data_IF_683535190218
#
_entry.id   IF_683535190218
#
_cell.length_a   1.000
_cell.length_b   1.000
_cell.length_c   1.000
_cell.angle_alpha   90.00
_cell.angle_beta   90.00
_cell.angle_gamma   90.00
#
_symmetry.space_group_name_H-M   'P 1'
#
loop_
_entity.id
_entity.type
_entity.pdbx_description
1 polymer ?
#
# COMPACT_ATOMS: atom_id res chain seq x y z
N UNK A 1 2.76 9.40 -0.31
CA UNK A 1 3.20 9.90 -0.70
C UNK A 1 2.57 10.63 -2.11
N UNK A 2 1.43 10.45 -2.20
CA UNK A 2 0.21 11.73 -3.02
C UNK A 2 0.37 12.66 -2.88
N UNK A 3 0.66 13.13 -1.94
CA UNK A 3 0.40 14.68 -1.77
C UNK A 3 1.85 15.38 -1.82
N UNK A 4 3.03 14.87 -2.09
CA UNK A 4 4.68 14.64 -1.79
C UNK A 4 5.47 14.32 -3.32
N UNK A 5 4.76 14.04 -4.01
CA UNK A 5 4.97 13.89 -5.83
C UNK A 5 4.53 14.47 -6.62
N UNK A 6 5.23 14.55 -7.49
CA UNK A 6 4.28 14.99 -9.10
C UNK A 6 4.59 14.06 -9.88
N UNK A 7 4.03 13.11 -9.68
CA UNK A 7 4.16 11.31 -10.62
C UNK A 7 2.73 11.90 -11.92
N UNK A 8 3.45 11.06 -12.56
CA UNK A 8 2.07 10.71 -13.71
C UNK A 8 1.55 9.52 -13.54
N UNK A 9 1.85 8.01 -13.09
CA UNK A 9 1.44 6.93 -12.06
C UNK A 9 2.10 6.43 -11.35
N UNK A 10 1.27 5.74 -10.31
CA UNK A 10 1.94 5.11 -9.18
C UNK A 10 0.77 4.49 -8.78
N UNK A 11 0.82 2.85 -8.89
CA UNK A 11 0.07 1.99 -8.20
C UNK A 11 0.91 0.37 -7.95
N UNK A 12 0.02 -0.23 -7.15
CA UNK A 12 0.55 -1.85 -6.94
C UNK A 12 -0.40 -2.72 -8.02
N UNK A 13 -0.06 -3.88 -8.48
CA UNK A 13 -0.77 -4.78 -8.96
C UNK A 13 -0.43 -5.95 -8.75
N UNK A 14 -1.32 -7.21 -8.14
CA UNK A 14 -1.21 -8.07 -7.82
C UNK A 14 -2.10 -9.16 -9.09
N UNK A 15 -1.31 -10.40 -9.91
CA UNK A 15 -1.82 -11.00 -11.10
C UNK A 15 -1.77 -12.24 -10.52
N UNK A 16 -2.28 -13.25 -10.83
CA UNK A 16 -2.17 -14.80 -10.05
C UNK A 16 -1.14 -14.73 -9.95
N UNK A 17 0.15 -14.86 -10.50
CA UNK A 17 1.78 -15.55 -10.30
C UNK A 17 2.46 -14.17 -10.22
N UNK A 18 2.16 -13.22 -9.87
CA UNK A 18 3.09 -11.86 -9.82
C UNK A 18 2.41 -10.61 -8.75
N UNK A 19 3.32 -9.82 -9.12
CA UNK A 19 3.16 -8.67 -7.93
C UNK A 19 3.79 -7.55 -8.48
N UNK A 20 3.32 -6.54 -9.53
CA UNK A 20 4.29 -5.33 -9.93
C UNK A 20 3.44 -4.11 -9.32
N UNK A 21 4.90 -3.13 -8.86
CA UNK A 21 4.82 -2.43 -8.20
C UNK A 21 5.35 -0.88 -9.61
N UNK A 22 3.99 -0.38 -10.30
CA UNK A 22 5.01 0.34 -11.22
C UNK A 22 5.12 1.75 -11.06
N UNK A 23 5.37 2.48 -11.24
CA UNK A 23 5.56 4.55 -11.17
C UNK A 23 6.07 4.62 -12.47
N UNK A 24 5.76 6.26 -12.78
CA UNK A 24 6.32 7.40 -13.54
C UNK A 24 6.24 8.46 -13.01
N UNK A 25 7.49 8.95 -13.42
CA UNK A 25 7.42 10.58 -13.10
C UNK A 25 8.29 11.49 -14.57
N UNK A 26 7.54 12.70 -14.59
CA UNK A 26 8.53 13.35 -16.01
C UNK A 26 9.85 13.94 -15.39
N UNK A 27 9.42 14.12 -13.91
CA UNK A 27 10.86 15.18 -12.96
C UNK A 27 11.49 14.01 -12.60
N UNK A 28 13.20 14.13 -12.53
CA UNK A 28 14.11 13.44 -12.73
C UNK A 28 14.02 13.32 -10.76
N UNK A 29 13.76 14.22 -10.35
CA UNK A 29 14.50 14.54 -8.84
C UNK A 29 12.91 13.41 -7.98
N UNK A 30 11.86 14.09 -8.71
CA UNK A 30 10.77 12.85 -8.19
C UNK A 30 10.81 11.56 -8.42
N UNK A 31 11.51 11.36 -9.96
CA UNK A 31 11.59 9.86 -10.40
C UNK A 31 12.67 9.00 -8.95
N UNK A 32 13.70 9.85 -8.91
CA UNK A 32 14.44 8.90 -7.90
C UNK A 32 14.09 9.19 -6.66
N UNK A 33 13.19 10.15 -6.29
CA UNK A 33 12.33 9.69 -4.87
C UNK A 33 11.60 8.35 -4.53
N UNK A 34 10.87 8.64 -6.03
CA UNK A 34 10.11 7.21 -6.14
C UNK A 34 10.34 6.10 -6.28
N UNK A 35 11.13 5.56 -6.72
CA UNK A 35 12.39 4.35 -7.31
C UNK A 35 13.16 4.53 -5.58
N UNK A 36 13.77 5.18 -4.86
CA UNK A 36 14.15 4.46 -3.61
C UNK A 36 13.02 4.39 -2.92
N UNK A 37 11.91 4.69 -2.58
CA UNK A 37 10.75 4.69 -1.58
C UNK A 37 10.08 2.81 -2.41
N UNK A 38 9.86 3.05 -3.53
CA UNK A 38 9.32 1.23 -4.35
C UNK A 38 10.30 0.16 -3.77
N UNK A 39 11.58 0.66 -4.09
CA UNK A 39 12.64 -0.18 -3.90
C UNK A 39 12.59 -0.52 -2.46
N UNK A 40 12.69 0.46 -1.53
CA UNK A 40 12.98 -0.04 0.14
C UNK A 40 11.91 -0.39 0.43
N UNK A 41 10.04 -0.46 0.34
CA UNK A 41 9.11 -0.83 0.22
C UNK A 41 8.79 -2.58 -0.13
N UNK A 42 9.81 -2.53 -1.53
CA UNK A 42 9.50 -4.22 -1.85
C UNK A 42 10.08 -4.85 -1.57
N UNK A 43 11.66 -4.50 -0.80
CA UNK A 43 13.09 -5.27 -0.53
C UNK A 43 12.80 -5.27 0.93
N UNK A 44 12.61 -4.01 1.59
CA UNK A 44 12.53 -4.36 3.34
C UNK A 44 11.24 -3.79 3.68
N UNK A 45 10.07 -3.90 3.21
CA UNK A 45 8.51 -3.91 4.23
C UNK A 45 8.87 -3.82 5.68
N UNK A 46 8.15 -2.88 6.03
CA UNK A 46 7.96 -2.86 7.80
C UNK A 46 6.68 -3.72 7.73
N UNK A 47 6.48 -5.12 8.15
CA UNK A 47 5.54 -5.76 8.24
C UNK A 47 4.79 -5.32 9.69
N UNK A 48 4.13 -4.31 10.47
CA UNK A 48 3.66 -4.36 12.08
C UNK A 48 1.97 -4.75 11.50
N UNK A 49 1.81 -5.42 12.99
CA UNK A 49 1.22 -6.11 12.99
C UNK A 49 -0.46 -5.24 12.80
N UNK A 50 -0.47 -3.92 13.20
CA UNK A 50 -1.45 -3.44 13.31
C UNK A 50 -1.72 -2.96 11.77
N UNK A 51 -0.47 -2.51 11.11
CA UNK A 51 -0.86 -2.24 9.42
C UNK A 51 -1.79 -3.55 9.01
N UNK A 52 -0.74 -5.10 8.92
CA UNK A 52 -1.54 -6.03 8.42
C UNK A 52 -3.11 -6.45 8.50
N UNK A 53 -3.30 -5.88 9.76
CA UNK A 53 -4.82 -6.59 10.53
C UNK A 53 -5.48 -5.22 10.13
N UNK A 54 -4.97 -4.01 9.61
CA UNK A 54 -5.67 -2.56 8.73
C UNK A 54 -6.37 -3.17 7.51
N UNK A 55 -4.87 -3.50 6.63
CA UNK A 55 -4.86 -3.85 5.19
C UNK A 55 -5.35 -5.35 4.67
N UNK A 56 -5.57 -6.20 5.61
CA UNK A 56 -6.00 -8.08 5.30
C UNK A 56 -7.36 -8.04 6.10
N UNK A 57 -7.29 -8.49 7.28
CA UNK A 57 -8.25 -8.44 8.34
C UNK A 57 -8.28 -8.07 9.43
N UNK A 58 -9.56 -7.62 10.09
CA UNK A 58 -9.68 -7.90 11.79
C UNK A 58 -11.11 -7.59 12.26
N UNK A 59 -11.07 -8.31 13.40
CA UNK A 59 -12.36 -7.99 14.31
C UNK A 59 -12.37 -6.37 14.56
N UNK A 60 -13.70 -5.97 14.25
CA UNK A 60 -13.71 -4.83 15.07
C UNK A 60 -15.06 -4.73 15.66
N UNK A 61 -15.68 -3.74 16.66
CA UNK A 61 -17.13 -4.21 17.54
C UNK A 61 -17.46 -2.50 17.21
N UNK A 62 -18.93 -3.14 16.48
CA UNK A 62 -19.84 -2.36 15.97
C UNK A 62 -20.42 -1.65 17.22
N UNK A 63 -20.96 0.22 16.75
CA UNK A 63 -21.51 0.64 17.79
C UNK A 63 -22.27 0.43 18.89
N UNK A 64 -23.12 -1.36 18.43
CA UNK A 64 -23.71 -2.11 19.40
C UNK A 64 -22.91 -3.57 20.29
N UNK A 65 -22.28 -2.98 20.06
CA UNK A 65 -21.01 -4.56 20.86
C UNK A 65 -20.82 -5.17 20.09
N UNK A 66 -21.35 -5.67 18.61
CA UNK A 66 -21.54 -7.13 17.89
C UNK A 66 -19.84 -7.02 16.86
N UNK A 67 -19.70 -8.45 16.99
CA UNK A 67 -18.08 -8.52 16.47
C UNK A 67 -18.45 -8.21 15.13
N UNK A 68 -17.46 -7.49 13.92
CA UNK A 68 -17.84 -7.76 12.23
C UNK A 68 -15.91 -7.70 11.90
N UNK A 69 -16.12 -8.57 10.67
CA UNK A 69 -14.78 -8.50 10.10
C UNK A 69 -15.24 -7.35 9.05
N UNK A 70 -13.58 -6.51 9.27
CA UNK A 70 -13.08 -5.36 8.76
C UNK A 70 -12.21 -5.75 8.08
N UNK A 71 -12.00 -5.14 6.48
CA UNK A 71 -10.11 -4.96 6.12
C UNK A 71 -10.22 -4.55 4.64
N UNK A 72 -9.07 -3.98 4.18
CA UNK A 72 -9.04 -3.46 2.83
C UNK A 72 -9.12 -4.54 1.91
N UNK A 73 -8.63 -5.61 1.57
CA UNK A 73 -8.46 -6.63 1.11
C UNK A 73 -10.27 -7.50 1.42
N UNK A 74 -10.38 -7.49 2.47
CA UNK A 74 -11.61 -8.07 2.62
C UNK A 74 -12.82 -7.68 2.25
N UNK A 75 -12.64 -6.45 1.87
CA UNK A 75 -14.37 -5.50 1.49
C UNK A 75 -14.23 -5.32 0.28
#
# INVERSE_FOLDING_TARGET
MLRRSVNTYMNAWTGDDFTSYPFSSANPADWRNLYRVYLDMSLKASLHELDFRQEGWRFELDSEGKRELKGIVLN
#
